data_IF_275593210069
#
_entry.id   IF_275593210069
#
_cell.length_a   1.000
_cell.length_b   1.000
_cell.length_c   1.000
_cell.angle_alpha   90.00
_cell.angle_beta   90.00
_cell.angle_gamma   90.00
#
_symmetry.space_group_name_H-M   'P 1'
#
loop_
_entity.id
_entity.type
_entity.pdbx_description
1 polymer ?
#
# COMPACT_ATOMS: atom_id res chain seq x y z
N UNK A 1 -1.70 12.63 -0.21
CA UNK A 1 -2.05 12.85 1.17
C UNK A 1 -3.34 11.52 1.15
N UNK A 2 -2.90 10.12 1.77
CA UNK A 2 -3.40 9.41 1.72
C UNK A 2 -4.85 9.04 2.51
N UNK A 3 -4.97 9.47 3.03
CA UNK A 3 -6.38 10.18 3.36
C UNK A 3 -7.28 10.45 2.30
N UNK A 4 -6.82 11.40 1.78
CA UNK A 4 -8.00 11.58 0.55
C UNK A 4 -8.00 10.48 -0.52
N UNK A 5 -7.05 9.70 -0.51
CA UNK A 5 -7.14 8.24 -1.31
C UNK A 5 -8.06 7.40 -1.09
N UNK A 6 -8.02 7.09 0.43
CA UNK A 6 -8.92 6.35 1.00
C UNK A 6 -10.46 6.91 0.04
N UNK A 7 -10.74 7.81 0.93
CA UNK A 7 -12.50 8.55 0.11
C UNK A 7 -12.16 7.74 -1.34
N UNK A 8 -11.33 7.55 -1.91
CA UNK A 8 -11.46 7.48 -3.87
C UNK A 8 -10.67 5.57 -3.72
N UNK A 9 -10.91 4.82 -2.51
CA UNK A 9 -10.75 3.72 -2.37
C UNK A 9 -11.73 2.70 -3.80
N UNK A 10 -12.58 2.92 -3.82
CA UNK A 10 -13.78 2.19 -4.60
C UNK A 10 -13.56 2.95 -6.51
N UNK A 11 -13.15 3.45 -6.31
CA UNK A 11 -12.47 4.89 -7.58
C UNK A 11 -11.17 3.70 -7.91
N UNK A 12 -10.17 3.83 -6.87
CA UNK A 12 -9.21 3.13 -7.64
C UNK A 12 -8.95 1.77 -7.90
N UNK A 13 -9.60 0.79 -7.04
CA UNK A 13 -10.37 -0.44 -7.12
C UNK A 13 -10.54 -0.79 -8.36
N UNK A 14 -11.91 0.05 -9.11
CA UNK A 14 -12.47 -0.28 -10.44
C UNK A 14 -11.00 -0.03 -11.22
N UNK A 15 -9.84 0.39 -10.78
CA UNK A 15 -8.76 0.34 -12.24
C UNK A 15 -8.30 -1.09 -12.31
N UNK A 16 -8.56 -2.05 -11.24
CA UNK A 16 -8.20 -3.81 -11.15
C UNK A 16 -9.12 -4.20 -12.30
N UNK A 17 -10.05 -4.10 -12.43
CA UNK A 17 -10.95 -4.69 -13.68
C UNK A 17 -10.39 -4.24 -15.63
N UNK A 18 -9.67 -3.09 -15.19
CA UNK A 18 -8.94 -2.83 -16.68
C UNK A 18 -7.70 -3.13 -17.13
N UNK A 19 -6.77 -3.85 -15.46
CA UNK A 19 -5.34 -4.28 -15.62
C UNK A 19 -4.96 -4.68 -17.06
N UNK A 20 -5.79 -5.31 -18.20
CA UNK A 20 -5.21 -5.99 -19.45
C UNK A 20 -5.15 -5.11 -20.42
N UNK A 21 -5.67 -3.63 -20.21
CA UNK A 21 -5.43 -2.66 -20.61
C UNK A 21 -3.98 -1.47 -20.33
N UNK A 22 -2.98 -1.98 -19.47
CA UNK A 22 -2.00 -1.65 -19.37
C UNK A 22 -0.88 -2.56 -19.80
N UNK A 23 0.24 -1.94 -20.08
CA UNK A 23 2.00 -2.81 -19.75
C UNK A 23 2.17 -2.33 -18.55
N UNK A 24 3.36 -3.75 -18.46
CA UNK A 24 3.86 -4.27 -17.38
C UNK A 24 4.54 -3.28 -16.49
N UNK A 25 4.44 -1.74 -16.41
CA UNK A 25 4.98 -1.09 -15.86
C UNK A 25 3.86 -0.23 -15.24
N UNK A 26 3.05 0.16 -15.98
CA UNK A 26 1.34 0.56 -15.69
C UNK A 26 0.91 -0.57 -14.34
N UNK A 27 0.69 -1.73 -14.79
CA UNK A 27 0.38 -2.71 -13.75
C UNK A 27 1.15 -2.43 -12.22
N UNK A 28 2.71 -2.54 -12.33
CA UNK A 28 3.79 -2.84 -11.44
C UNK A 28 3.25 -1.38 -10.64
N UNK A 29 3.18 -0.19 -11.10
CA UNK A 29 2.60 1.06 -10.57
C UNK A 29 1.17 1.08 -10.15
N UNK A 30 0.60 0.81 -10.63
CA UNK A 30 -1.09 0.29 -10.03
C UNK A 30 -1.11 -0.53 -8.81
N UNK A 31 -0.46 -1.92 -9.09
CA UNK A 31 -0.19 -2.71 -7.22
C UNK A 31 0.17 -2.15 -6.39
N UNK A 32 1.61 -1.60 -6.54
CA UNK A 32 1.91 -0.19 -5.84
C UNK A 32 1.27 0.50 -4.75
N UNK A 33 0.13 1.17 -5.90
CA UNK A 33 -0.47 1.88 -5.28
C UNK A 33 -1.64 1.65 -4.33
N UNK A 34 -1.84 0.32 -4.88
CA UNK A 34 -3.00 -0.58 -4.10
C UNK A 34 -2.49 -0.89 -2.74
N UNK A 35 -1.08 -1.39 -2.88
CA UNK A 35 -0.35 -1.95 -1.58
C UNK A 35 -0.16 -0.82 -0.94
N UNK A 36 0.23 0.27 -0.88
CA UNK A 36 0.71 1.73 -0.22
C UNK A 36 -0.59 1.57 0.61
N UNK A 37 -1.86 1.70 -0.34
CA UNK A 37 -3.44 2.22 0.61
C UNK A 37 -3.67 1.45 1.44
N UNK A 38 -3.30 0.09 0.77
CA UNK A 38 -3.84 -1.17 1.82
C UNK A 38 -3.01 -0.79 3.24
N UNK A 39 -1.73 -0.51 3.01
CA UNK A 39 -0.79 -0.40 4.53
C UNK A 39 -1.11 0.83 5.05
N UNK A 40 -2.00 1.68 4.30
CA UNK A 40 -2.06 3.43 5.00
C UNK A 40 -3.15 2.71 5.96
N UNK A 41 -4.31 2.62 4.80
CA UNK A 41 -5.55 1.96 5.90
C UNK A 41 -5.61 0.87 7.22
N UNK A 42 -4.58 0.19 6.89
CA UNK A 42 -4.29 -0.91 8.85
C UNK A 42 -3.86 -0.24 9.11
N UNK A 43 -3.23 0.97 8.91
CA UNK A 43 -2.10 2.02 9.61
C UNK A 43 -3.60 3.07 10.50
N UNK A 44 -4.13 3.57 10.11
CA UNK A 44 -5.16 4.08 10.49
C UNK A 44 -6.17 3.74 11.12
N UNK A 45 -6.41 2.75 11.62
CA UNK A 45 -7.30 1.35 12.21
C UNK A 45 -8.56 1.25 12.04
N UNK A 46 -8.91 1.42 10.65
CA UNK A 46 -10.25 1.95 10.39
C UNK A 46 -10.81 0.50 10.02
N UNK A 47 -10.72 -0.67 10.70
CA UNK A 47 -11.38 -1.85 10.82
C UNK A 47 -12.25 -2.57 9.61
N UNK A 48 -12.99 -1.71 9.35
CA UNK A 48 -14.42 -2.27 8.24
C UNK A 48 -14.02 -2.03 7.15
N UNK A 49 -13.39 -0.59 6.80
CA UNK A 49 -13.28 -0.30 4.98
C UNK A 49 -12.03 -0.83 4.44
N UNK A 50 -11.03 -1.07 5.67
CA UNK A 50 -9.46 -1.65 5.31
C UNK A 50 -9.26 -3.10 5.05
N UNK A 51 -10.36 -3.76 5.54
CA UNK A 51 -10.33 -4.96 5.59
C UNK A 51 -10.83 -5.62 4.02
N UNK A 52 -12.13 -4.89 3.75
CA UNK A 52 -12.56 -5.21 2.12
C UNK A 52 -11.26 -4.89 1.01
N UNK A 53 -10.92 -3.76 1.15
CA UNK A 53 -9.81 -3.63 0.37
C UNK A 53 -8.53 -4.44 -0.25
N UNK A 54 -8.60 -5.09 1.19
CA UNK A 54 -7.20 -6.11 1.33
C UNK A 54 -7.56 -7.41 0.60
N UNK A 55 -8.88 -7.75 1.26
CA UNK A 55 -9.46 -8.91 0.28
C UNK A 55 -9.74 -8.94 -1.02
N UNK A 56 -10.08 -7.47 -1.60
CA UNK A 56 -10.66 -7.37 -2.94
C UNK A 56 -9.49 -7.49 -3.98
N UNK A 57 -7.88 -6.75 -3.65
CA UNK A 57 -6.98 -7.10 -4.09
C UNK A 57 -6.50 -8.24 -4.00
N UNK A 58 -6.84 -9.02 -2.53
CA UNK A 58 -5.66 -10.54 -2.84
C UNK A 58 -6.97 -11.18 -3.60
N UNK A 59 -8.56 -11.13 -3.83
CA UNK A 59 -8.44 -11.83 -4.68
C UNK A 59 -8.92 -11.42 -6.12
N UNK A 60 -7.96 -10.25 -6.63
CA UNK A 60 -7.64 -10.06 -8.22
C UNK A 60 -6.36 -11.07 -8.01
N UNK A 61 -5.71 -10.79 -7.36
CA UNK A 61 -3.79 -11.94 -7.32
C UNK A 61 -4.30 -13.15 -7.53
N UNK A 62 -5.61 -13.42 -6.66
CA UNK A 62 -5.02 -15.03 -6.96
C UNK A 62 -6.23 -15.48 -8.26
N UNK A 63 -7.03 -14.86 -8.77
CA UNK A 63 -7.57 -14.95 -10.04
C UNK A 63 -6.37 -14.93 -10.91
N UNK A 64 -5.81 -13.79 -11.21
CA UNK A 64 -4.41 -13.47 -11.95
C UNK A 64 -3.56 -14.99 -11.81
N UNK A 65 -3.21 -15.36 -10.62
CA UNK A 65 -2.03 -16.21 -11.16
C UNK A 65 -3.13 -17.67 -11.23
N UNK A 66 -4.05 -17.71 -10.84
CA UNK A 66 -4.30 -19.17 -11.26
C UNK A 66 -5.00 -19.04 -12.98
N UNK A 67 -5.00 -17.99 -13.56
CA UNK A 67 -5.46 -18.27 -15.29
C UNK A 67 -4.21 -18.79 -15.64
N UNK A 68 -4.60 -19.19 -17.17
CA UNK A 68 -4.13 -19.82 -17.78
C UNK A 68 -3.24 -19.67 -18.76
N UNK A 69 -3.11 -18.14 -19.06
CA UNK A 69 -2.85 -17.61 -19.89
C UNK A 69 -1.34 -16.64 -19.25
N UNK A 70 -0.38 -16.53 -19.75
CA UNK A 70 1.04 -16.34 -19.36
C UNK A 70 0.99 -15.09 -18.55
N UNK A 71 0.74 -14.21 -19.39
CA UNK A 71 0.87 -12.56 -18.70
C UNK A 71 -0.11 -12.12 -17.82
N UNK A 72 -1.13 -13.24 -17.43
CA UNK A 72 -2.12 -12.71 -16.39
C UNK A 72 -1.46 -13.08 -15.19
N UNK A 73 -0.48 -14.45 -15.29
CA UNK A 73 0.18 -14.80 -14.29
C UNK A 73 1.41 -14.26 -14.21
N UNK A 74 1.81 -13.05 -14.97
CA UNK A 74 3.11 -12.21 -14.93
C UNK A 74 2.62 -11.21 -14.05
N UNK A 75 1.05 -10.79 -14.34
CA UNK A 75 0.19 -9.44 -13.66
C UNK A 75 0.30 -9.91 -11.81
N UNK A 76 -0.20 -11.29 -11.54
CA UNK A 76 -0.55 -11.68 -10.11
C UNK A 76 0.77 -11.54 -9.85
N UNK A 77 1.98 -12.63 -10.57
CA UNK A 77 3.22 -11.76 -9.36
C UNK A 77 4.13 -10.71 -8.86
N UNK A 78 3.70 -10.08 -10.27
CA UNK A 78 4.38 -8.16 -9.85
C UNK A 78 3.53 -7.58 -8.79
N UNK A 79 1.60 -8.08 -8.99
CA UNK A 79 1.01 -7.74 -7.86
C UNK A 79 1.32 -8.35 -6.45
N UNK A 80 1.69 -9.66 -6.49
CA UNK A 80 2.23 -10.13 -4.75
C UNK A 80 3.44 -9.79 -4.54
N UNK A 81 4.30 -9.72 -5.19
CA UNK A 81 5.87 -8.66 -5.32
C UNK A 81 5.26 -7.26 -4.62
N UNK A 82 4.60 -6.81 -5.23
CA UNK A 82 4.27 -5.16 -4.84
C UNK A 82 3.80 -5.34 -3.47
N UNK A 83 2.79 -6.00 -2.98
CA UNK A 83 2.18 -5.91 -1.83
C UNK A 83 3.15 -7.09 -0.65
N UNK A 84 3.75 -7.97 -0.75
CA UNK A 84 4.94 -8.15 -0.21
C UNK A 84 6.19 -7.65 0.31
N UNK A 85 6.72 -6.66 -0.38
CA UNK A 85 7.57 -5.63 -0.18
C UNK A 85 6.76 -4.75 0.52
N UNK A 86 5.62 -3.95 0.50
CA UNK A 86 5.36 -3.32 1.24
C UNK A 86 4.87 -3.31 2.86
N UNK A 87 4.27 -5.17 3.02
CA UNK A 87 4.59 -5.64 4.38
C UNK A 87 5.46 -5.69 4.56
N UNK A 88 6.83 -5.75 4.15
CA UNK A 88 7.84 -6.17 4.49
C UNK A 88 8.49 -4.83 4.65
N UNK A 89 8.22 -3.35 4.48
CA UNK A 89 8.74 -2.48 4.61
C UNK A 89 8.31 -2.05 6.43
N UNK A 90 9.46 -1.63 6.83
CA UNK A 90 9.51 -1.39 8.34
C UNK A 90 8.63 0.39 8.70
N UNK A 91 7.69 0.39 9.50
CA UNK A 91 7.16 1.30 9.58
C UNK A 91 8.50 2.40 9.66
N UNK A 92 8.20 3.65 8.49
CA UNK A 92 9.35 5.43 8.66
C UNK A 92 8.78 5.58 9.69
N UNK A 93 9.23 5.12 11.09
CA UNK A 93 9.29 6.24 12.58
C UNK A 93 9.70 7.66 11.63
N UNK A 94 8.51 8.37 11.48
CA UNK A 94 9.35 10.21 11.64
C UNK A 94 10.30 10.23 12.33
N UNK A 95 11.24 10.55 12.51
CA UNK A 95 12.74 10.73 13.08
C UNK A 95 12.17 12.07 13.61
N UNK A 96 11.44 12.37 14.45
CA UNK A 96 10.98 14.09 15.34
C UNK A 96 12.58 14.19 15.95
N UNK A 97 13.55 14.93 14.72
CA UNK A 97 14.60 15.71 14.95
C UNK A 97 13.83 17.13 15.45
N UNK A 98 14.15 16.56 17.29
CA UNK A 98 13.58 17.88 18.00
C UNK A 98 15.39 18.40 18.76
N UNK A 99 16.01 18.84 18.42
CA UNK A 99 17.30 19.64 18.58
C UNK A 99 16.58 19.95 20.05
N UNK A 100 17.21 20.04 21.09
CA UNK A 100 17.31 20.74 21.80
C UNK A 100 18.03 19.90 23.20
N UNK A 101 19.40 20.34 23.06
CA UNK A 101 20.16 19.88 24.33
C UNK A 101 19.89 21.37 25.06
N UNK A 102 19.07 21.57 26.06
CA UNK A 102 19.26 22.27 26.85
C UNK A 102 18.96 21.97 28.54
N UNK A 103 20.41 21.34 28.84
CA UNK A 103 20.90 20.66 29.99
C UNK A 103 22.21 21.28 30.27
N UNK A 104 22.08 22.87 30.74
CA UNK A 104 22.68 23.64 32.08
C UNK A 104 21.72 24.19 32.83
N UNK A 105 21.69 23.40 34.24
CA UNK A 105 22.64 23.69 34.92
C UNK A 105 22.39 25.20 36.10
N UNK A 106 21.31 24.47 37.19
CA UNK A 106 20.96 25.46 38.01
C UNK A 106 21.90 25.74 39.10
N UNK A 107 23.02 26.54 39.46
CA UNK A 107 23.35 26.49 40.44
C UNK A 107 23.24 28.31 40.80
N UNK A 108 22.58 28.85 41.36
CA UNK A 108 22.41 29.96 42.50
C UNK A 108 22.45 30.18 43.69
N UNK A 109 23.63 30.74 44.15
CA UNK A 109 23.31 30.87 45.71
C UNK A 109 22.66 31.45 46.43
#
# INVERSE_FOLDING_TARGET
DAAALLSHVSFVESMLDYLDNFGEAGVAQLYDTFARLSAHARRSGGRSQDDQADAELMIVLRKQLSHLEPRFQRMGVIGVTAVAARLAEKPTDYITEADDPMGEGGEGA
#
